data_IF_716129150280
#
_entry.id   IF_716129150280
#
_cell.length_a   1.000
_cell.length_b   1.000
_cell.length_c   1.000
_cell.angle_alpha   90.00
_cell.angle_beta   90.00
_cell.angle_gamma   90.00
#
_symmetry.space_group_name_H-M   'P 1'
#
loop_
_entity.id
_entity.type
_entity.pdbx_description
1 polymer ?
#
# COMPACT_ATOMS: atom_id res chain seq x y z
N UNK A 1 -31.84 -9.28 5.84
CA UNK A 1 -30.93 -9.12 5.25
C UNK A 1 -30.02 -9.11 4.55
N UNK A 2 -29.78 -8.25 4.54
CA UNK A 2 -29.61 -8.75 3.43
C UNK A 2 -27.78 -9.05 3.58
N UNK A 3 -27.55 -9.37 2.95
CA UNK A 3 -26.24 -10.82 2.75
C UNK A 3 -25.35 -9.70 1.99
N UNK A 4 -25.83 -8.49 2.07
CA UNK A 4 -24.48 -7.27 1.07
C UNK A 4 -23.55 -7.51 2.35
N UNK A 5 -23.70 -7.71 3.59
CA UNK A 5 -22.76 -7.39 4.44
C UNK A 5 -21.88 -8.88 4.70
N UNK A 6 -22.17 -9.86 3.70
CA UNK A 6 -21.34 -10.65 3.81
C UNK A 6 -20.79 -11.22 2.57
N UNK A 7 -20.48 -10.21 1.35
CA UNK A 7 -19.43 -10.30 0.75
C UNK A 7 -18.18 -10.12 0.87
N UNK A 8 -17.51 -11.09 0.76
CA UNK A 8 -15.95 -10.72 0.66
C UNK A 8 -15.45 -9.73 -0.52
N UNK A 9 -16.03 -8.38 -0.33
CA UNK A 9 -15.61 -7.48 -1.77
C UNK A 9 -14.47 -6.98 -1.08
N UNK A 10 -13.23 -7.11 -1.52
CA UNK A 10 -12.12 -6.38 -1.56
C UNK A 10 -11.72 -5.13 -2.27
N UNK A 11 -11.99 -3.86 -1.81
CA UNK A 11 -11.24 -3.04 -2.92
C UNK A 11 -9.87 -2.32 -2.60
N UNK A 12 -9.36 -2.55 -3.74
CA UNK A 12 -7.88 -1.99 -3.84
C UNK A 12 -7.57 -0.98 -4.67
N UNK A 13 -6.77 0.25 -4.30
CA UNK A 13 -6.66 1.20 -5.52
C UNK A 13 -5.33 1.23 -5.96
N UNK A 14 -5.30 1.28 -7.48
CA UNK A 14 -4.14 0.99 -7.73
C UNK A 14 -4.04 2.02 -8.59
N UNK A 15 -1.96 2.67 -7.71
CA UNK A 15 -1.37 3.50 -8.51
C UNK A 15 -0.08 3.85 -8.62
N UNK A 16 0.48 4.84 -9.17
CA UNK A 16 2.02 4.63 -9.77
C UNK A 16 2.39 5.89 -9.16
N UNK A 17 3.91 5.50 -8.93
CA UNK A 17 4.53 7.11 -8.67
C UNK A 17 5.94 6.98 -9.17
N UNK A 18 6.41 7.73 -9.60
CA UNK A 18 8.08 7.82 -10.65
C UNK A 18 9.22 7.42 -9.47
N UNK A 19 8.85 7.46 -8.43
CA UNK A 19 10.10 7.71 -7.66
C UNK A 19 10.20 6.10 -6.69
N UNK A 20 8.85 5.97 -5.69
CA UNK A 20 8.68 5.43 -5.29
C UNK A 20 7.50 3.76 -5.17
N UNK A 21 7.38 2.39 -4.05
CA UNK A 21 6.12 2.28 -4.16
C UNK A 21 6.14 2.24 -2.71
N UNK A 22 4.98 1.82 -2.48
CA UNK A 22 3.92 1.82 -1.17
C UNK A 22 2.70 1.21 -0.89
N UNK A 23 2.15 0.99 0.35
CA UNK A 23 0.90 0.13 0.75
C UNK A 23 0.29 1.25 1.39
N UNK A 24 -0.68 1.67 0.94
CA UNK A 24 -1.57 2.69 2.03
C UNK A 24 -2.79 1.75 2.73
N UNK A 25 -3.55 2.25 3.45
CA UNK A 25 -4.88 1.29 3.62
C UNK A 25 -5.48 2.98 4.64
N UNK A 26 -6.69 3.06 4.20
CA UNK A 26 -7.97 3.96 4.45
C UNK A 26 -9.04 2.92 5.17
N UNK A 27 -8.94 3.45 6.41
CA UNK A 27 -9.78 2.53 7.89
C UNK A 27 -10.58 3.01 8.13
N UNK A 28 -12.18 2.42 7.65
CA UNK A 28 -13.39 3.33 8.24
C UNK A 28 -14.12 2.79 9.64
N UNK A 29 -13.41 2.64 10.80
CA UNK A 29 -13.97 2.13 11.90
C UNK A 29 -15.19 1.79 12.32
N UNK A 30 -15.92 2.95 11.87
CA UNK A 30 -17.76 3.32 12.00
C UNK A 30 -18.24 1.74 11.18
N UNK A 31 -18.03 1.88 9.73
CA UNK A 31 -18.56 0.66 8.93
C UNK A 31 -17.87 -0.91 9.05
N UNK A 32 -16.48 -0.70 9.41
CA UNK A 32 -15.46 -1.43 9.34
C UNK A 32 -15.53 -2.19 8.19
N UNK A 33 -14.99 -0.92 7.50
CA UNK A 33 -14.27 -0.72 5.79
C UNK A 33 -12.81 -0.87 5.91
N UNK A 34 -12.51 -1.11 4.89
CA UNK A 34 -10.92 -0.65 4.32
C UNK A 34 -10.59 -0.78 3.36
N UNK A 35 -9.98 0.25 2.78
CA UNK A 35 -9.59 -0.11 1.11
C UNK A 35 -7.97 0.38 1.03
N UNK A 36 -7.47 -0.55 0.51
CA UNK A 36 -5.64 -0.73 0.29
C UNK A 36 -5.31 -0.03 -0.97
N UNK A 37 -4.06 0.92 -0.92
CA UNK A 37 -3.86 1.76 -1.89
C UNK A 37 -2.50 0.60 -2.15
N UNK A 38 -2.08 0.75 -3.07
CA UNK A 38 -1.01 -0.12 -4.08
C UNK A 38 -0.44 0.95 -4.99
N UNK A 39 1.03 1.08 -4.40
CA UNK A 39 1.71 1.99 -5.24
C UNK A 39 2.80 1.26 -6.05
N UNK A 40 2.73 1.69 -7.14
CA UNK A 40 4.63 0.99 -7.90
C UNK A 40 5.24 2.22 -7.77
N UNK A 41 6.48 2.22 -8.32
CA UNK A 41 7.06 3.01 -8.74
C UNK A 41 7.16 3.04 -10.08
N UNK A 42 7.86 3.94 -10.94
CA UNK A 42 8.31 4.04 -11.99
C UNK A 42 9.49 2.62 -12.70
N UNK A 43 8.93 1.99 -14.22
CA UNK A 43 9.99 1.24 -14.21
C UNK A 43 11.39 1.17 -14.16
N UNK A 44 11.13 2.58 -15.27
CA UNK A 44 12.37 3.44 -16.03
C UNK A 44 13.00 4.25 -15.68
N UNK A 45 12.32 5.01 -14.65
CA UNK A 45 12.70 6.16 -14.00
C UNK A 45 13.69 5.91 -12.84
N UNK A 46 14.97 6.54 -12.75
CA UNK A 46 15.65 6.38 -11.94
C UNK A 46 15.14 6.63 -10.10
N UNK A 47 15.60 5.97 -9.19
CA UNK A 47 15.02 5.85 -7.92
C UNK A 47 15.65 7.57 -7.37
N UNK A 48 14.84 7.99 -5.71
CA UNK A 48 15.66 8.60 -5.69
C UNK A 48 17.41 8.56 -5.12
N UNK A 49 18.18 9.76 -5.07
CA UNK A 49 19.88 9.17 -4.29
C UNK A 49 19.00 9.17 -2.86
N UNK A 50 19.82 8.97 -2.11
CA UNK A 50 19.72 9.12 -0.47
C UNK A 50 19.82 10.12 0.12
N UNK A 51 20.12 11.39 -0.63
CA UNK A 51 19.93 12.41 -0.28
C UNK A 51 18.53 13.03 -0.48
N UNK A 52 17.62 12.92 -1.57
CA UNK A 52 16.66 13.05 -1.75
C UNK A 52 15.52 12.10 -0.89
N UNK A 53 15.96 10.65 -1.20
CA UNK A 53 15.29 9.85 -0.19
C UNK A 53 14.94 10.63 1.44
N UNK A 54 16.10 11.27 1.81
CA UNK A 54 15.89 11.62 3.33
C UNK A 54 15.16 13.05 3.28
N UNK A 55 14.99 13.63 1.94
CA UNK A 55 14.14 14.57 2.04
C UNK A 55 12.89 14.20 1.69
N UNK A 56 12.17 13.48 1.25
CA UNK A 56 11.28 12.03 0.84
C UNK A 56 10.89 12.02 2.35
N UNK A 57 11.47 11.09 3.07
CA UNK A 57 10.94 10.73 4.02
C UNK A 57 11.08 11.88 5.30
N UNK A 58 11.24 13.25 5.08
CA UNK A 58 11.18 14.34 6.75
C UNK A 58 9.70 15.17 6.21
N UNK A 59 9.98 15.30 4.79
CA UNK A 59 8.67 15.73 4.38
C UNK A 59 7.08 14.64 4.89
N UNK A 60 7.27 13.32 3.82
CA UNK A 60 6.20 12.72 4.39
C UNK A 60 6.35 12.09 5.69
N UNK A 61 4.77 12.41 6.13
CA UNK A 61 4.43 11.69 7.51
C UNK A 61 3.78 10.74 7.36
N UNK A 62 4.35 9.71 8.58
CA UNK A 62 3.90 8.77 8.65
C UNK A 62 3.00 8.37 10.04
N UNK A 63 2.65 9.29 10.38
CA UNK A 63 2.21 8.84 11.12
C UNK A 63 0.21 8.89 10.59
N UNK A 64 -0.89 8.51 11.58
CA UNK A 64 -2.14 8.06 10.87
C UNK A 64 -2.74 9.24 11.60
N UNK A 65 -3.60 9.77 9.66
CA UNK A 65 -4.16 10.65 10.17
C UNK A 65 -6.11 10.42 9.82
N UNK A 66 -6.69 10.99 9.90
CA UNK A 66 -8.14 11.14 10.26
C UNK A 66 -8.58 12.18 8.91
N UNK A 67 -9.79 11.41 8.39
CA UNK A 67 -10.21 12.13 7.29
C UNK A 67 -11.47 12.93 7.81
N UNK A 68 -12.19 12.66 8.62
CA UNK A 68 -12.89 13.28 9.17
C UNK A 68 -13.08 14.08 10.37
N UNK A 69 -13.99 14.56 10.86
CA UNK A 69 -14.48 15.59 12.36
C UNK A 69 -14.12 14.73 13.53
N UNK A 70 -15.15 13.12 12.77
CA UNK A 70 -15.20 12.34 14.29
C UNK A 70 -14.56 11.46 14.39
N UNK A 71 -13.33 11.28 13.37
CA UNK A 71 -12.14 10.24 13.60
C UNK A 71 -12.35 8.93 13.43
N UNK A 72 -13.21 8.67 12.40
CA UNK A 72 -13.80 7.23 11.85
C UNK A 72 -13.23 6.46 10.86
N UNK A 73 -12.68 8.09 10.11
CA UNK A 73 -12.05 7.15 9.04
C UNK A 73 -10.02 8.02 8.97
N UNK A 74 -9.67 6.66 9.12
CA UNK A 74 -7.86 7.05 9.36
C UNK A 74 -7.00 6.36 8.16
N UNK A 75 -6.49 7.07 7.09
CA UNK A 75 -5.24 6.72 6.94
C UNK A 75 -4.16 6.07 7.36
N UNK A 76 -3.31 5.20 6.94
CA UNK A 76 -2.04 5.19 7.43
C UNK A 76 -1.09 4.05 6.29
N UNK A 77 0.21 4.23 6.72
CA UNK A 77 0.70 3.54 6.00
C UNK A 77 1.39 1.95 6.53
N UNK A 78 1.07 1.09 5.87
CA UNK A 78 1.93 -0.03 5.76
C UNK A 78 3.06 -0.81 5.49
N UNK A 79 3.81 -1.60 6.04
CA UNK A 79 5.12 -2.24 5.82
C UNK A 79 4.76 -3.50 5.41
N UNK A 80 5.23 -3.75 3.80
CA UNK A 80 5.42 -5.23 3.11
C UNK A 80 6.13 -6.14 4.15
N UNK A 81 5.49 -7.05 3.92
CA UNK A 81 6.70 -8.24 4.19
C UNK A 81 7.86 -8.28 3.48
N UNK A 82 8.72 -7.99 4.32
CA UNK A 82 10.27 -8.12 4.06
C UNK A 82 11.12 -6.52 3.04
N UNK A 83 10.29 -5.89 3.74
CA UNK A 83 10.73 -3.93 3.39
C UNK A 83 10.30 -3.27 4.19
N UNK A 84 10.54 -1.86 4.17
CA UNK A 84 10.21 -1.04 5.06
C UNK A 84 8.49 -0.51 4.46
N UNK A 85 8.45 0.73 5.03
CA UNK A 85 7.41 1.40 4.34
C UNK A 85 7.21 1.89 3.11
N UNK A 86 8.23 2.12 2.30
CA UNK A 86 8.35 2.73 1.20
C UNK A 86 9.75 2.38 0.42
N UNK A 87 9.48 1.92 -0.85
CA UNK A 87 10.44 0.99 -1.65
C UNK A 87 11.28 2.01 -2.18
N UNK A 88 12.63 1.99 -2.22
CA UNK A 88 13.37 3.14 -3.09
C UNK A 88 14.28 2.60 -3.97
N UNK A 89 13.31 1.91 -4.81
CA UNK A 89 13.72 1.17 -5.95
C UNK A 89 12.72 0.85 -6.95
N UNK A 90 13.02 0.80 -8.38
CA UNK A 90 12.73 0.96 -9.56
C UNK A 90 11.14 -0.59 -8.89
N UNK A 91 10.34 -0.62 -9.23
CA UNK A 91 9.18 -2.23 -8.86
C UNK A 91 7.81 -2.28 -9.45
N UNK A 92 7.76 -3.11 -9.86
CA UNK A 92 6.40 -3.47 -10.28
C UNK A 92 5.38 -4.16 -9.32
N UNK A 93 3.72 -4.08 -9.39
CA UNK A 93 3.34 -4.84 -8.89
C UNK A 93 2.63 -6.33 -9.57
N UNK A 94 2.69 -7.21 -8.72
CA UNK A 94 1.73 -8.10 -9.28
C UNK A 94 0.79 -8.45 -8.25
N UNK A 95 -0.55 -8.85 -8.36
CA UNK A 95 -1.96 -9.07 -7.94
C UNK A 95 -2.53 -10.47 -8.28
N UNK A 96 -2.24 -11.47 -7.66
CA UNK A 96 -3.19 -12.74 -7.79
C UNK A 96 -3.94 -13.17 -6.43
N UNK A 97 -4.50 -13.81 -6.40
CA UNK A 97 -5.09 -14.48 -5.70
C UNK A 97 -5.08 -16.35 -5.55
N UNK A 98 -4.40 -16.27 -4.15
CA UNK A 98 -4.00 -17.74 -3.20
C UNK A 98 -5.29 -18.64 -3.45
N UNK A 99 -4.62 -19.69 -3.07
CA UNK A 99 -5.58 -20.55 -2.89
C UNK A 99 -5.96 -20.78 -1.38
N UNK A 100 -5.48 -19.77 -0.23
CA UNK A 100 -5.84 -19.52 0.87
C UNK A 100 -6.88 -18.42 1.15
N UNK A 101 -7.72 -18.07 -0.13
CA UNK A 101 -8.38 -16.86 -0.32
C UNK A 101 -7.77 -15.47 -0.13
N UNK A 102 -6.84 -15.40 0.03
CA UNK A 102 -5.88 -14.20 0.21
C UNK A 102 -5.75 -13.56 -1.37
N UNK A 103 -6.02 -12.21 -1.56
CA UNK A 103 -5.54 -12.00 -2.49
C UNK A 103 -4.01 -11.09 -2.11
N UNK A 104 -3.11 -11.46 -2.59
CA UNK A 104 -1.52 -11.36 -2.48
C UNK A 104 -0.45 -10.43 -3.78
N UNK A 105 -0.65 -9.35 -2.81
CA UNK A 105 0.22 -8.44 -3.26
C UNK A 105 1.75 -8.19 -3.20
N UNK A 106 2.57 -8.51 -4.54
CA UNK A 106 3.66 -8.32 -4.49
C UNK A 106 4.21 -7.37 -5.57
N UNK A 107 5.31 -6.78 -5.07
CA UNK A 107 6.65 -5.91 -5.52
C UNK A 107 7.60 -6.64 -5.69
N UNK A 108 7.76 -6.86 -7.07
CA UNK A 108 8.87 -7.39 -7.81
C UNK A 108 9.84 -6.36 -8.17
N UNK A 109 11.17 -6.10 -7.55
CA UNK A 109 12.16 -4.92 -7.66
C UNK A 109 13.07 -5.41 -8.57
N UNK A 110 14.30 -4.72 -8.54
CA UNK A 110 15.30 -4.17 -9.31
C UNK A 110 16.20 -5.40 -8.73
N UNK A 111 16.21 -4.82 -7.49
CA UNK A 111 17.47 -5.53 -6.50
C UNK A 111 17.04 -6.71 -6.32
N UNK A 112 16.20 -7.53 -6.79
CA UNK A 112 16.00 -8.83 -6.53
C UNK A 112 15.19 -8.89 -5.09
N UNK A 113 14.53 -7.65 -4.20
CA UNK A 113 13.93 -7.80 -3.45
C UNK A 113 12.70 -8.39 -3.62
N UNK A 114 11.29 -9.02 -2.90
CA UNK A 114 10.03 -9.56 -3.26
C UNK A 114 9.32 -8.81 -2.12
N UNK A 115 9.26 -7.61 -1.91
CA UNK A 115 8.38 -7.36 -0.70
C UNK A 115 7.00 -8.23 -1.06
N UNK A 116 5.76 -8.42 0.12
CA UNK A 116 4.67 -9.11 -0.71
C UNK A 116 3.31 -8.57 0.72
N UNK A 117 2.60 -8.65 0.23
CA UNK A 117 1.57 -8.12 1.84
C UNK A 117 0.57 -9.00 0.87
N UNK A 118 -0.74 -10.02 2.42
CA UNK A 118 -1.93 -10.66 1.92
C UNK A 118 -3.25 -10.36 2.42
N UNK A 119 -3.84 -9.53 1.19
CA UNK A 119 -5.27 -9.39 2.15
C UNK A 119 -6.02 -9.93 2.31
N UNK A 120 -6.34 -10.29 3.41
CA UNK A 120 -8.28 -10.94 3.58
C UNK A 120 -9.31 -10.32 2.48
#
# INVERSE_FOLDING_TARGET
>A
KRKVSKRNTRTVILSGDVHVGSLGVINDHKNQNKIHQVVSSGIVHTPPSYVEWLGITSITNDNNEYLNEDKTIETSMLTPIGSAKYLRVRNFVTINEGTDEKLWINWVCDNKDRPCYALN
#
